data_IF_998754749808
#
_entry.id   IF_998754749808
#
_cell.length_a   1.000
_cell.length_b   1.000
_cell.length_c   1.000
_cell.angle_alpha   90.00
_cell.angle_beta   90.00
_cell.angle_gamma   90.00
#
_symmetry.space_group_name_H-M   'P 1'
#
loop_
_entity.id
_entity.type
_entity.pdbx_description
1 polymer ?
#
# COMPACT_ATOMS: atom_id res chain seq x y z
N UNK A 1 1.63 3.37 8.46
CA UNK A 1 0.56 2.44 8.60
C UNK A 1 -0.19 3.13 8.83
N UNK A 2 -1.65 1.79 8.52
CA UNK A 2 -2.75 2.71 8.88
C UNK A 2 -2.89 1.89 10.26
N UNK A 3 -4.27 2.28 10.75
CA UNK A 3 -4.98 1.45 12.36
C UNK A 3 -5.54 -0.07 11.61
N UNK A 4 -5.24 -0.50 10.81
CA UNK A 4 -5.91 -2.04 10.43
C UNK A 4 -5.51 -2.59 11.63
N UNK A 5 -6.46 -3.93 11.81
CA UNK A 5 -6.23 -4.83 12.96
C UNK A 5 -5.22 -5.77 12.90
N UNK A 6 -4.73 -6.05 11.85
CA UNK A 6 -3.68 -7.28 11.29
C UNK A 6 -2.38 -6.11 11.83
N UNK A 7 -2.03 -4.60 11.95
CA UNK A 7 -1.10 -4.01 12.20
C UNK A 7 -1.11 -3.81 13.69
N UNK A 8 -2.02 -3.88 14.04
CA UNK A 8 -2.20 -3.46 15.57
C UNK A 8 -2.01 -4.48 17.03
N UNK A 9 -2.14 -5.85 16.37
CA UNK A 9 -2.08 -7.08 17.09
C UNK A 9 -0.81 -7.18 17.96
N UNK A 10 -0.41 -7.40 18.89
CA UNK A 10 0.49 -8.06 19.77
C UNK A 10 1.79 -8.41 19.04
N UNK A 11 1.47 -9.52 18.03
CA UNK A 11 2.72 -9.76 17.03
C UNK A 11 3.10 -8.99 16.37
N UNK A 12 2.67 -8.19 15.84
CA UNK A 12 3.19 -7.20 15.18
C UNK A 12 3.83 -5.91 15.87
N UNK A 13 3.21 -5.34 17.39
CA UNK A 13 3.81 -4.87 18.35
C UNK A 13 5.80 -5.71 18.66
N UNK A 14 5.44 -6.79 18.72
CA UNK A 14 7.23 -7.49 19.30
C UNK A 14 7.93 -6.87 18.27
N UNK A 15 6.94 -7.02 16.71
CA UNK A 15 8.37 -6.94 15.40
C UNK A 15 8.65 -5.07 15.86
N UNK A 16 7.74 -4.38 16.29
CA UNK A 16 8.48 -2.73 15.89
C UNK A 16 9.08 -2.61 16.84
N UNK A 17 9.17 -3.07 18.26
CA UNK A 17 10.48 -3.04 19.31
C UNK A 17 11.92 -3.52 18.22
N UNK A 18 11.96 -5.06 18.11
CA UNK A 18 13.13 -5.53 17.08
C UNK A 18 13.72 -4.04 16.19
N UNK A 19 12.65 -3.82 15.30
CA UNK A 19 12.93 -2.99 14.22
C UNK A 19 13.31 -1.75 14.84
N UNK A 20 12.94 -1.33 15.26
CA UNK A 20 13.61 0.28 16.68
C UNK A 20 14.82 -0.13 17.03
N UNK A 21 14.93 -1.37 17.29
CA UNK A 21 16.76 -1.29 17.70
C UNK A 21 17.21 -1.73 16.44
N UNK A 22 16.85 -1.63 14.91
CA UNK A 22 17.54 -1.68 13.78
C UNK A 22 17.49 -0.29 13.18
N UNK A 23 16.96 0.82 14.15
CA UNK A 23 16.76 2.12 13.45
C UNK A 23 15.88 1.78 12.45
N UNK A 24 14.45 1.52 12.27
CA UNK A 24 13.59 1.45 11.47
C UNK A 24 12.58 1.45 12.35
N UNK A 25 12.00 2.68 12.43
CA UNK A 25 10.70 3.65 12.70
C UNK A 25 9.66 3.58 11.31
N UNK A 26 8.02 2.94 12.36
CA UNK A 26 7.18 3.17 11.89
C UNK A 26 6.36 4.57 11.85
N UNK A 27 5.56 5.35 10.84
CA UNK A 27 5.43 6.62 11.13
C UNK A 27 3.40 5.63 11.04
N UNK A 28 2.78 6.24 11.94
CA UNK A 28 1.87 5.68 12.28
C UNK A 28 0.12 7.04 11.75
N UNK A 29 -0.49 6.21 10.63
CA UNK A 29 -1.71 7.39 10.38
C UNK A 29 -2.41 7.39 11.12
N UNK A 30 -3.34 8.33 11.87
CA UNK A 30 -4.48 8.32 12.86
C UNK A 30 -5.53 7.84 11.76
N UNK A 31 -6.58 7.16 12.90
CA UNK A 31 -7.67 5.98 11.63
C UNK A 31 -8.89 6.90 11.03
N UNK A 32 -9.06 6.34 10.07
CA UNK A 32 -9.99 7.22 9.03
C UNK A 32 -9.08 8.38 8.26
N UNK A 33 -8.10 8.28 8.14
CA UNK A 33 -7.16 9.06 7.45
C UNK A 33 -6.35 8.78 5.81
N UNK A 34 -7.58 8.14 4.85
CA UNK A 34 -7.54 7.93 3.59
C UNK A 34 -6.63 8.76 2.90
N UNK A 35 -7.00 9.93 2.92
CA UNK A 35 -6.52 11.43 2.27
C UNK A 35 -4.73 11.52 2.47
N UNK A 36 -4.31 10.99 3.72
CA UNK A 36 -3.07 11.28 3.93
C UNK A 36 -2.24 9.77 3.58
N UNK A 37 -2.92 8.79 3.46
CA UNK A 37 -2.13 7.47 2.68
C UNK A 37 -1.62 7.57 1.83
N UNK A 38 -0.34 7.83 0.74
CA UNK A 38 0.23 7.64 -0.72
C UNK A 38 -0.38 6.49 -1.58
N UNK A 39 -0.52 5.23 -0.15
CA UNK A 39 -0.82 4.19 -1.21
C UNK A 39 -2.23 4.09 -1.75
N UNK A 40 -3.05 4.76 -1.09
CA UNK A 40 -4.42 4.90 -1.27
C UNK A 40 -4.38 5.72 -2.75
N UNK A 41 -3.72 6.96 -2.29
CA UNK A 41 -3.75 7.54 -3.41
C UNK A 41 -3.14 7.46 -4.97
N UNK A 42 -2.21 6.61 -4.55
CA UNK A 42 -1.81 5.65 -6.09
C UNK A 42 -2.38 4.40 -6.35
N UNK A 43 -3.45 3.89 -5.72
CA UNK A 43 -4.39 3.26 -5.36
C UNK A 43 -5.64 3.96 -6.60
N UNK A 44 -5.98 4.99 -6.50
CA UNK A 44 -6.81 5.20 -7.33
C UNK A 44 -6.36 5.84 -8.92
N UNK A 45 -4.99 6.43 -8.29
CA UNK A 45 -4.51 7.08 -9.97
C UNK A 45 -4.38 5.38 -10.76
N UNK A 46 -3.83 4.08 -10.34
CA UNK A 46 -3.98 2.94 -10.86
C UNK A 46 -4.79 2.44 -11.45
N UNK A 47 -6.17 2.53 -10.72
CA UNK A 47 -8.03 2.21 -10.89
C UNK A 47 -8.40 3.16 -12.20
N UNK A 48 -8.04 4.60 -11.79
CA UNK A 48 -8.83 5.13 -12.71
C UNK A 48 -8.29 5.55 -13.42
N UNK A 49 -6.83 6.23 -13.52
CA UNK A 49 -6.13 7.09 -14.74
C UNK A 49 -5.24 5.86 -15.43
N UNK A 50 -4.64 4.71 -14.96
CA UNK A 50 -3.85 3.71 -15.46
C UNK A 50 -3.80 2.44 -16.24
N UNK A 51 -5.12 2.43 -15.62
CA UNK A 51 -5.56 0.95 -16.31
C UNK A 51 -7.34 1.04 -16.95
N UNK A 52 -7.27 0.70 -18.23
CA UNK A 52 -8.69 0.46 -18.93
C UNK A 52 -9.39 -0.71 -18.48
N UNK A 53 -10.86 -0.82 -18.04
CA UNK A 53 -11.27 -1.79 -17.19
C UNK A 53 -11.09 -3.70 -18.13
N UNK A 54 -11.26 -2.99 -19.44
CA UNK A 54 -11.19 -4.47 -20.00
C UNK A 54 -9.57 -5.07 -19.65
N UNK A 55 -8.57 -4.48 -19.13
CA UNK A 55 -6.80 -4.71 -18.47
C UNK A 55 -7.30 -5.32 -17.26
N UNK A 56 -8.01 -5.52 -16.73
CA UNK A 56 -8.39 -5.71 -15.25
C UNK A 56 -9.33 -7.35 -15.53
N UNK A 57 -10.04 -7.37 -16.48
CA UNK A 57 -10.26 -8.74 -16.40
C UNK A 57 -9.77 -9.93 -16.57
N UNK A 58 -8.80 -10.19 -17.04
CA UNK A 58 -7.23 -10.78 -16.55
C UNK A 58 -6.44 -10.56 -15.63
N UNK A 59 -5.88 -11.39 -15.23
CA UNK A 59 -5.02 -10.73 -13.54
C UNK A 59 -3.54 -10.73 -14.51
N UNK A 60 -3.22 -11.44 -15.55
CA UNK A 60 -2.17 -11.29 -16.09
C UNK A 60 -1.73 -9.97 -16.82
N UNK A 61 -3.06 -9.56 -17.59
CA UNK A 61 -3.18 -8.23 -18.21
C UNK A 61 -2.69 -7.57 -17.32
N UNK A 62 -3.60 -7.38 -16.03
CA UNK A 62 -3.62 -6.70 -15.05
C UNK A 62 -2.14 -6.10 -14.67
N UNK A 63 -0.91 -7.00 -13.95
CA UNK A 63 0.02 -7.35 -13.73
C UNK A 63 0.68 -6.92 -14.83
N UNK A 64 0.44 -7.23 -16.20
CA UNK A 64 1.58 -6.71 -17.56
C UNK A 64 1.13 -4.53 -17.31
N UNK A 65 0.01 -4.53 -17.34
CA UNK A 65 -0.38 -3.22 -17.39
C UNK A 65 0.41 -2.24 -16.40
N UNK A 66 0.12 -2.48 -15.23
CA UNK A 66 0.93 -1.93 -13.47
C UNK A 66 2.16 -1.92 -13.88
N UNK A 67 2.82 -3.10 -14.12
CA UNK A 67 4.70 -3.25 -14.35
C UNK A 67 4.65 -2.37 -15.07
N UNK A 68 4.32 -2.20 -16.46
CA UNK A 68 4.82 -1.12 -17.38
C UNK A 68 4.67 0.09 -17.12
N UNK A 69 3.74 0.77 -16.20
CA UNK A 69 3.37 2.03 -15.63
C UNK A 69 4.36 2.21 -14.45
N UNK A 70 4.23 1.44 -13.49
CA UNK A 70 5.36 1.36 -12.66
C UNK A 70 6.74 1.70 -13.20
N UNK A 71 7.30 0.73 -14.31
CA UNK A 71 8.68 1.05 -15.01
C UNK A 71 8.85 1.99 -14.89
N UNK A 72 8.01 3.16 -14.99
CA UNK A 72 8.29 4.56 -15.55
C UNK A 72 8.45 5.42 -14.56
N UNK A 73 8.00 5.34 -12.99
CA UNK A 73 8.11 6.17 -12.07
C UNK A 73 9.48 5.28 -11.22
#
# INVERSE_FOLDING_TARGET
>A
MNQAPIHTRDKMIEKLEEWKGKNFEIFWLPTYSPKRNLIEILGKFIKYEWIEIDETRKLEKFRKAISKKCLII
#
